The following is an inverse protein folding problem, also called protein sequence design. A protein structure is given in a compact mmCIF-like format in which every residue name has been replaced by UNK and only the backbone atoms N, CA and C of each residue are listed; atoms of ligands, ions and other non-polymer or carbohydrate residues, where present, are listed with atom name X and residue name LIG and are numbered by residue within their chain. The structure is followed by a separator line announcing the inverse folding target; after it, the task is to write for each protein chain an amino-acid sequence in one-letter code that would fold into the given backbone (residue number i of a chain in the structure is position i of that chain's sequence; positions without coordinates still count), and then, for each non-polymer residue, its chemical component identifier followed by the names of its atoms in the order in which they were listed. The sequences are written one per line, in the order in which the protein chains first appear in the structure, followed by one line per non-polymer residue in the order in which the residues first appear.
data_IF_139827603093
#
_entry.id   IF_139827603093
#
_cell.length_a   1.000
_cell.length_b   1.000
_cell.length_c   1.000
_cell.angle_alpha   90.00
_cell.angle_beta   90.00
_cell.angle_gamma   90.00
#
_symmetry.space_group_name_H-M   'P 1'
#
loop_
_entity.id
_entity.type
_entity.pdbx_description
1 polymer ?
#
# COMPACT_ATOMS: atom_id res chain seq x y z
N UNK A 1 18.32 -29.58 7.32
CA UNK A 1 17.58 -29.34 6.51
C UNK A 1 16.41 -28.07 7.31
N UNK A 2 16.34 -27.44 8.12
CA UNK A 2 15.70 -26.63 8.87
C UNK A 2 15.59 -25.07 8.31
N UNK A 3 16.42 -25.22 7.93
CA UNK A 3 17.30 -23.50 6.76
C UNK A 3 16.07 -22.93 5.72
N UNK A 4 15.21 -24.15 4.89
CA UNK A 4 15.00 -23.46 4.03
C UNK A 4 13.53 -22.74 3.92
N UNK A 5 12.47 -23.23 5.12
CA UNK A 5 11.51 -22.78 5.78
C UNK A 5 11.21 -21.11 6.68
N UNK A 6 12.05 -20.90 7.10
CA UNK A 6 11.84 -20.31 8.16
C UNK A 6 12.92 -18.59 6.96
N UNK A 7 13.62 -18.72 6.18
CA UNK A 7 14.40 -17.81 5.71
C UNK A 7 13.44 -16.79 4.42
N UNK A 8 12.33 -17.26 4.08
CA UNK A 8 11.62 -16.27 3.17
C UNK A 8 10.71 -15.38 4.53
N UNK A 9 10.36 -15.86 5.71
CA UNK A 9 9.63 -15.24 6.66
C UNK A 9 10.59 -14.04 7.70
N UNK A 10 12.29 -14.81 7.73
CA UNK A 10 13.11 -13.80 7.92
C UNK A 10 13.14 -12.43 6.65
N UNK A 11 13.34 -12.90 5.66
CA UNK A 11 13.36 -12.12 4.39
C UNK A 11 11.74 -11.01 4.52
N UNK A 12 11.20 -11.35 4.65
CA UNK A 12 9.65 -10.55 4.66
C UNK A 12 9.44 -9.87 6.23
N UNK A 13 9.96 -10.25 7.70
CA UNK A 13 10.54 -9.41 7.87
C UNK A 13 11.22 -8.21 8.53
N UNK A 14 12.45 -8.52 7.84
CA UNK A 14 13.68 -7.75 6.92
C UNK A 14 12.93 -6.57 5.93
N UNK A 15 12.08 -7.00 5.42
CA UNK A 15 11.48 -6.21 4.28
C UNK A 15 10.87 -5.06 4.87
N UNK A 16 9.49 -5.84 6.03
CA UNK A 16 8.29 -5.09 6.89
C UNK A 16 9.37 -4.08 7.34
N UNK A 17 10.53 -4.35 8.23
CA UNK A 17 11.19 -3.58 9.21
C UNK A 17 11.74 -1.89 7.94
N UNK A 18 12.67 -2.30 7.33
CA UNK A 18 13.06 -1.51 6.47
C UNK A 18 12.36 -0.85 6.11
N UNK A 19 10.85 -1.54 5.39
CA UNK A 19 10.27 -0.72 4.82
C UNK A 19 9.28 0.71 5.90
N UNK A 20 9.09 0.26 7.26
CA UNK A 20 8.52 0.61 8.13
C UNK A 20 9.28 1.57 8.57
N UNK A 21 10.47 1.39 8.91
CA UNK A 21 11.15 2.36 9.54
C UNK A 21 11.22 3.18 8.54
N UNK A 22 11.70 3.24 7.09
CA UNK A 22 11.64 4.61 6.18
C UNK A 22 10.79 5.21 5.59
N UNK A 23 9.31 4.42 6.32
CA UNK A 23 8.23 5.11 5.96
C UNK A 23 7.84 6.26 7.16
N UNK A 24 8.57 5.98 8.22
CA UNK A 24 8.38 6.51 9.20
C UNK A 24 8.34 8.09 9.65
N UNK A 25 7.58 9.22 10.12
CA UNK A 25 7.73 10.50 10.02
C UNK A 25 9.35 10.63 10.52
N UNK A 26 9.64 10.06 11.83
CA UNK A 26 10.71 10.50 12.19
C UNK A 26 11.97 10.58 11.20
N UNK A 27 12.32 9.19 10.39
CA UNK A 27 12.70 9.26 9.42
C UNK A 27 12.68 10.59 8.40
N UNK A 28 11.36 10.39 7.91
CA UNK A 28 11.76 11.81 6.91
C UNK A 28 11.50 13.03 7.28
N UNK A 29 11.53 13.30 8.65
CA UNK A 29 12.32 14.58 9.47
C UNK A 29 13.43 14.48 9.48
N UNK A 30 14.31 13.62 9.74
CA UNK A 30 15.71 13.35 10.04
C UNK A 30 16.26 13.46 8.47
N UNK A 31 15.58 13.11 7.33
CA UNK A 31 15.90 13.25 6.04
C UNK A 31 15.92 14.90 5.57
N UNK A 32 14.81 15.31 5.72
CA UNK A 32 14.65 16.88 5.34
C UNK A 32 15.61 17.74 6.02
N UNK A 33 15.99 17.38 7.37
CA UNK A 33 16.30 18.10 7.97
C UNK A 33 18.23 18.07 7.20
N UNK A 34 18.60 16.95 6.84
CA UNK A 34 20.06 16.64 6.22
C UNK A 34 19.72 17.00 5.14
N UNK A 35 19.17 16.58 4.15
CA UNK A 35 19.02 17.33 2.34
C UNK A 35 18.23 18.32 2.07
N UNK A 36 17.02 18.87 2.81
CA UNK A 36 16.80 20.49 2.93
C UNK A 36 15.45 19.91 1.68
N UNK A 37 15.56 20.84 0.90
CA UNK A 37 14.66 21.10 -0.49
C UNK A 37 15.20 19.29 -1.55
N UNK A 38 16.09 18.80 -1.06
CA UNK A 38 16.61 18.04 -2.05
C UNK A 38 15.75 16.49 -1.88
N UNK A 39 15.02 16.69 -0.39
CA UNK A 39 14.70 15.05 0.30
C UNK A 39 12.89 15.28 -0.53
N UNK A 40 12.48 16.15 -1.38
CA UNK A 40 11.52 16.26 -2.02
C UNK A 40 11.14 15.68 -2.88
N UNK A 41 11.90 15.38 -3.61
CA UNK A 41 12.50 14.46 -5.34
C UNK A 41 13.13 13.26 -4.91
N UNK A 42 14.20 13.53 -4.16
CA UNK A 42 14.75 12.18 -3.84
C UNK A 42 13.90 11.04 -2.75
N UNK A 43 12.74 11.43 -1.91
CA UNK A 43 12.49 10.39 -1.24
C UNK A 43 12.18 9.68 -2.02
N UNK A 44 10.51 9.90 -2.63
CA UNK A 44 9.67 8.36 -2.95
C UNK A 44 10.71 7.66 -4.23
N UNK A 45 11.76 7.80 -5.00
CA UNK A 45 12.08 6.84 -6.10
C UNK A 45 13.48 5.95 -5.27
N UNK A 46 13.55 6.92 -4.07
CA UNK A 46 15.02 6.20 -2.84
C UNK A 46 14.39 5.02 -2.41
N UNK A 47 13.19 5.71 -1.36
CA UNK A 47 11.86 5.04 -0.97
C UNK A 47 12.02 4.02 -1.97
N UNK A 48 11.34 3.69 -2.72
CA UNK A 48 10.89 2.77 -3.93
C UNK A 48 12.18 1.71 -3.99
N UNK A 49 12.92 2.06 -4.22
CA UNK A 49 14.34 1.38 -4.74
C UNK A 49 14.95 0.60 -3.96
N UNK A 50 14.39 1.35 -2.56
CA UNK A 50 14.91 0.28 -0.98
C UNK A 50 14.15 -0.47 -0.75
N UNK A 51 12.31 -0.37 -1.24
CA UNK A 51 11.38 -1.55 -0.78
C UNK A 51 11.63 -2.65 -2.10
N UNK A 52 12.08 -2.06 -3.17
CA UNK A 52 12.14 -3.00 -4.17
C UNK A 52 13.54 -3.76 -3.71
N UNK A 53 15.09 -3.38 -3.62
CA UNK A 53 15.73 -4.39 -3.63
C UNK A 53 15.71 -4.81 -2.38
N UNK A 54 15.10 -5.05 -1.27
CA UNK A 54 14.84 -5.39 -0.12
C UNK A 54 13.48 -6.99 -0.05
N UNK A 55 12.64 -6.46 -0.86
CA UNK A 55 11.70 -7.70 -0.97
C UNK A 55 12.41 -8.58 -2.17
N UNK A 56 13.50 -7.83 -3.14
CA UNK A 56 14.15 -9.10 -4.09
C UNK A 56 14.36 -10.72 -3.36
N UNK A 57 15.40 -10.29 -1.94
CA UNK A 57 15.82 -11.86 -1.80
C UNK A 57 14.49 -12.59 -1.57
N UNK A 58 13.03 -12.35 -1.01
CA UNK A 58 12.46 -13.33 -0.48
C UNK A 58 11.34 -13.60 -1.72
N UNK A 59 11.78 -12.86 -3.12
CA UNK A 59 10.88 -12.64 -3.82
C UNK A 59 12.23 -14.48 -5.00
N UNK A 60 13.40 -14.29 -4.81
CA UNK A 60 14.14 -15.17 -5.63
C UNK A 60 13.95 -16.71 -4.22
N UNK A 61 13.58 -16.79 -2.96
CA UNK A 61 13.73 -17.56 -2.32
C UNK A 61 12.53 -18.69 -2.73
N UNK A 62 11.72 -17.73 -3.04
CA UNK A 62 9.92 -18.48 -3.34
C UNK A 62 10.32 -18.82 -4.51
N UNK A 63 10.62 -18.73 -5.32
CA UNK A 63 10.99 -19.10 -6.77
C UNK A 63 11.88 -20.64 -7.30
N UNK A 64 13.02 -20.29 -6.29
CA UNK A 64 13.98 -21.45 -5.90
C UNK A 64 12.88 -22.23 -5.58
N UNK A 65 12.61 -21.73 -4.13
CA UNK A 65 11.82 -23.19 -2.95
C UNK A 65 10.20 -22.25 -2.94
N UNK A 66 9.57 -22.84 -3.94
CA UNK A 66 8.09 -22.53 -4.05
C UNK A 66 7.30 -23.32 -3.07
N UNK A 67 8.54 -24.69 -2.78
CA UNK A 67 7.59 -25.67 -1.66
C UNK A 67 6.40 -26.59 -2.23
N UNK A 68 5.69 -27.02 -1.29
CA UNK A 68 4.60 -28.00 -2.07
C UNK A 68 3.64 -26.95 -2.50
N UNK A 69 2.86 -27.38 -4.01
CA UNK A 69 1.27 -26.95 -4.55
C UNK A 69 0.65 -27.44 -3.89
N UNK A 70 -0.42 -26.06 -3.31
CA UNK A 70 -1.84 -26.91 -3.00
C UNK A 70 -2.56 -26.93 -3.86
N UNK A 71 -2.92 -25.98 -4.92
CA UNK A 71 -3.55 -26.24 -5.24
C UNK A 71 -3.21 -25.52 -7.15
N UNK A 72 -4.09 -25.84 -8.08
CA UNK A 72 -3.36 -25.24 -9.43
C UNK A 72 -5.22 -24.89 -10.06
N UNK A 73 -5.73 -23.91 -10.24
CA UNK A 73 -6.50 -23.35 -11.11
C UNK A 73 -6.85 -23.29 -12.56
N UNK A 74 -7.68 -25.13 -12.92
CA UNK A 74 -7.59 -24.90 -14.81
C UNK A 74 -7.95 -23.55 -15.44
N UNK A 75 -7.65 -23.68 -16.84
CA UNK A 75 -8.38 -22.34 -17.87
C UNK A 75 -10.09 -23.29 -17.15
N UNK A 76 -11.16 -21.89 -17.95
CA UNK A 76 -10.34 -20.67 -18.16
C UNK A 76 -10.42 -19.80 -17.12
N UNK A 77 -10.90 -20.43 -15.69
CA UNK A 77 -11.03 -19.56 -14.48
C UNK A 77 -9.48 -18.66 -14.39
N UNK A 78 -8.22 -19.82 -14.36
CA UNK A 78 -6.76 -19.09 -13.92
C UNK A 78 -7.11 -17.61 -14.94
N UNK A 79 -7.06 -17.62 -16.15
CA UNK A 79 -7.51 -16.07 -16.50
C UNK A 79 -8.28 -15.10 -15.95
N UNK A 80 -9.17 -15.42 -15.45
CA UNK A 80 -10.04 -14.43 -14.88
C UNK A 80 -9.42 -13.98 -13.40
N UNK A 81 -8.20 -14.82 -12.66
CA UNK A 81 -7.55 -14.78 -11.72
C UNK A 81 -6.62 -13.68 -11.84
N UNK A 82 -5.55 -13.67 -13.07
CA UNK A 82 -4.85 -12.80 -13.90
C UNK A 82 -5.10 -12.00 -14.38
N UNK A 83 -6.59 -12.09 -14.85
CA UNK A 83 -7.06 -11.08 -15.33
C UNK A 83 -7.30 -9.64 -13.63
N UNK A 84 -7.95 -10.45 -12.95
CA UNK A 84 -7.64 -9.51 -11.84
C UNK A 84 -6.54 -9.11 -11.48
N UNK A 85 -5.08 -9.47 -11.36
CA UNK A 85 -3.85 -9.41 -10.83
C UNK A 85 -3.51 -7.83 -11.98
N UNK A 86 -3.63 -8.16 -13.14
CA UNK A 86 -3.55 -6.90 -13.99
C UNK A 86 -4.50 -5.94 -13.65
N UNK A 87 -5.96 -5.73 -13.56
CA UNK A 87 -6.62 -4.98 -13.76
C UNK A 87 -6.10 -4.37 -12.01
N UNK A 88 -5.89 -4.75 -11.17
CA UNK A 88 -5.68 -4.28 -9.98
C UNK A 88 -3.78 -3.21 -10.17
N UNK A 89 -3.10 -4.69 -10.84
CA UNK A 89 -2.00 -3.58 -10.98
C UNK A 89 -1.98 -2.39 -11.69
N UNK A 90 -2.90 -2.07 -12.73
CA UNK A 90 -3.25 -0.58 -13.71
C UNK A 90 -3.63 0.04 -12.78
N UNK A 91 -4.80 -0.27 -11.77
CA UNK A 91 -5.21 0.78 -11.27
C UNK A 91 -4.93 1.26 -10.26
N UNK A 92 -3.97 0.30 -9.58
CA UNK A 92 -3.24 0.74 -7.94
C UNK A 92 -2.52 2.19 -8.62
N UNK A 93 -1.48 2.33 -9.29
CA UNK A 93 -0.81 3.77 -9.70
C UNK A 93 -1.89 5.22 -10.19
N UNK A 94 -2.96 4.53 -10.38
CA UNK A 94 -3.46 6.14 -10.30
C UNK A 94 -4.41 6.52 -8.90
N UNK A 95 -4.37 5.72 -7.93
CA UNK A 95 -4.28 6.13 -6.94
C UNK A 95 -3.04 7.25 -6.07
N UNK A 96 -1.52 6.95 -7.28
CA UNK A 96 -1.22 8.34 -6.33
C UNK A 96 -1.24 9.72 -7.50
N UNK A 97 -1.99 9.33 -8.58
CA UNK A 97 -2.14 10.44 -9.77
C UNK A 97 -3.58 11.26 -9.06
N UNK A 98 -4.68 10.68 -8.29
CA UNK A 98 -5.25 11.17 -7.64
C UNK A 98 -5.47 11.92 -6.27
N UNK A 99 -4.57 11.65 -5.59
CA UNK A 99 -4.11 12.31 -4.12
C UNK A 99 -2.83 12.60 -4.31
N UNK A 100 -1.79 13.04 -4.93
CA UNK A 100 -0.15 13.02 -5.38
C UNK A 100 0.43 14.05 -3.68
N UNK A 101 -0.36 15.21 -3.11
CA UNK A 101 -0.52 15.52 -1.67
C UNK A 101 -0.14 14.81 -0.67
N UNK A 102 -0.94 13.58 -0.77
CA UNK A 102 -0.66 12.88 0.32
C UNK A 102 0.40 11.95 0.06
N UNK A 103 1.50 11.61 -0.85
CA UNK A 103 2.55 11.28 -0.76
C UNK A 103 3.89 12.29 -0.37
N UNK A 104 3.79 13.49 -0.97
CA UNK A 104 4.74 14.46 -0.43
C UNK A 104 5.35 14.60 0.69
N UNK A 105 6.27 14.64 1.18
CA UNK A 105 7.16 14.04 2.52
C UNK A 105 6.79 15.58 3.33
N UNK A 106 6.69 16.84 2.57
CA UNK A 106 6.73 17.89 3.18
C UNK A 106 5.41 18.02 4.00
N UNK A 107 4.11 17.75 3.17
CA UNK A 107 2.75 17.66 3.59
C UNK A 107 2.33 16.32 4.55
N UNK A 108 3.32 15.43 4.75
CA UNK A 108 3.05 14.39 5.86
C UNK A 108 3.94 14.62 6.66
N UNK A 109 4.93 15.92 6.75
CA UNK A 109 5.19 16.03 8.28
C UNK A 109 4.71 18.07 8.62
N UNK A 110 3.74 18.19 7.57
CA UNK A 110 3.10 19.62 8.28
C UNK A 110 1.62 19.24 9.55
N UNK A 111 1.75 20.48 9.81
CA UNK A 111 0.45 20.71 10.73
C UNK A 111 -0.43 20.57 10.10
N UNK A 112 -2.04 20.42 10.66
CA UNK A 112 -3.46 20.55 10.06
C UNK A 112 -3.57 22.32 9.71
N UNK A 113 -4.29 22.11 8.56
CA UNK A 113 -4.72 23.56 8.17
C UNK A 113 -3.41 24.44 7.80
N UNK A 114 -2.26 24.12 7.98
CA UNK A 114 -1.10 24.89 6.97
C UNK A 114 -0.97 24.90 5.68
N UNK A 115 -0.19 25.61 4.80
CA UNK A 115 -0.28 25.92 3.12
C UNK A 115 0.42 24.63 3.15
N UNK A 116 1.43 23.86 3.32
CA UNK A 116 1.60 22.53 3.45
C UNK A 116 1.14 21.90 3.40
N UNK A 117 0.09 21.39 4.53
CA UNK A 117 -1.07 20.17 4.53
C UNK A 117 -1.45 20.01 3.45
N UNK A 118 -1.88 21.45 2.73
CA UNK A 118 -3.25 21.58 1.58
C UNK A 118 -4.01 21.16 1.94
N UNK A 119 -5.55 20.33 1.19
CA UNK A 119 -6.69 20.48 1.50
C UNK A 119 -6.90 18.99 1.28
N UNK A 120 -7.74 18.30 1.93
CA UNK A 120 -7.82 16.88 1.33
C UNK A 120 -8.57 16.34 -0.07
N UNK A 121 -8.25 16.22 -0.92
CA UNK A 121 -8.67 16.40 -2.37
C UNK A 121 -9.10 15.17 -2.61
N UNK A 122 -10.36 14.75 -1.95
CA UNK A 122 -11.37 13.17 -2.62
C UNK A 122 -11.79 13.54 -4.30
N UNK A 123 -10.44 12.66 -4.73
CA UNK A 123 -10.87 12.46 -5.77
C UNK A 123 -10.69 11.06 -6.62
N UNK A 124 -11.00 10.78 -8.33
CA UNK A 124 -11.16 9.26 -8.68
C UNK A 124 -11.33 7.98 -7.61
N UNK A 125 -10.42 7.37 -7.85
CA UNK A 125 -10.61 5.94 -6.69
C UNK A 125 -11.08 6.59 -5.19
N UNK A 126 -10.47 7.23 -4.78
CA UNK A 126 -10.16 7.50 -3.39
C UNK A 126 -11.97 8.32 -3.14
N UNK A 127 -12.91 8.00 -3.94
CA UNK A 127 -14.21 8.39 -3.95
C UNK A 127 -14.95 6.79 -3.36
N UNK A 128 -14.40 5.73 -4.11
CA UNK A 128 -14.98 4.72 -4.02
C UNK A 128 -14.48 4.00 -2.61
N UNK A 129 -13.30 4.00 -2.45
CA UNK A 129 -12.49 2.96 -1.61
C UNK A 129 -10.88 3.94 -1.05
N UNK A 130 -11.01 4.01 0.27
CA UNK A 130 -10.17 5.11 1.07
C UNK A 130 -8.83 4.44 0.75
N UNK A 131 -8.79 3.13 0.75
CA UNK A 131 -7.04 2.32 0.65
C UNK A 131 -6.68 1.50 -0.67
N UNK A 132 -7.03 2.32 -1.93
CA UNK A 132 -6.62 1.73 -3.10
C UNK A 132 -5.69 0.40 -3.08
N UNK A 133 -4.67 1.03 -2.33
CA UNK A 133 -3.45 0.21 -2.39
C UNK A 133 -3.06 -1.28 -1.18
N UNK A 134 -4.04 -1.43 -0.06
CA UNK A 134 -4.65 -2.41 0.30
C UNK A 134 -5.25 -3.01 -0.25
N UNK A 135 -5.90 -2.74 -0.98
CA UNK A 135 -7.56 -3.64 -1.75
C UNK A 135 -6.41 -4.10 -3.14
N UNK A 136 -5.99 -3.44 -3.77
CA UNK A 136 -4.68 -3.70 -4.73
C UNK A 136 -4.10 -5.10 -4.67
N UNK A 137 -3.16 -4.78 -3.49
CA UNK A 137 -2.71 -5.41 -2.78
C UNK A 137 -3.08 -6.97 -2.02
N UNK A 138 -4.10 -6.70 -2.04
CA UNK A 138 -4.69 -8.38 -1.53
C UNK A 138 -5.18 -8.62 -2.37
N UNK A 139 -5.91 -8.23 -3.80
CA UNK A 139 -6.67 -8.66 -5.20
C UNK A 139 -5.34 -9.45 -5.69
N UNK A 140 -3.87 -8.96 -5.90
CA UNK A 140 -3.00 -9.27 -6.67
C UNK A 140 -2.56 -10.49 -5.48
N UNK A 141 -2.20 -10.47 -4.46
CA UNK A 141 -2.13 -11.57 -4.16
C UNK A 141 -2.82 -13.06 -3.89
N UNK A 142 -3.79 -12.78 -3.48
CA UNK A 142 -5.36 -13.79 -3.23
C UNK A 142 -5.68 -14.12 -4.56
N UNK A 143 -5.38 -13.39 -6.12
CA UNK A 143 -5.92 -13.77 -7.06
C UNK A 143 -4.58 -14.86 -7.71
N UNK A 144 -3.68 -15.59 -6.82
CA UNK A 144 -2.75 -15.93 -7.33
C UNK A 144 -3.05 -18.03 -7.82
N UNK A 145 -3.18 -17.59 -9.25
CA UNK A 145 -3.68 -19.36 -9.79
C UNK A 145 -2.88 -20.55 -9.24
N UNK A 146 -1.80 -20.05 -9.03
CA UNK A 146 -0.60 -21.97 -8.47
C UNK A 146 -0.40 -21.22 -7.00
N UNK A 147 -1.36 -22.14 -6.49
CA UNK A 147 -0.59 -22.01 -4.61
C UNK A 147 -0.11 -22.81 -4.27
N UNK A 148 1.07 -22.75 -3.46
CA UNK A 148 2.68 -23.36 -2.51
C UNK A 148 2.06 -23.00 -0.91
N UNK A 149 2.62 -23.48 -0.51
CA UNK A 149 2.37 -23.50 1.29
C UNK A 149 3.61 -22.73 1.41
N UNK A 150 4.58 -22.27 0.93
CA UNK A 150 5.16 -21.35 1.37
C UNK A 150 4.81 -19.70 1.11
N UNK A 151 4.03 -19.77 -0.53
CA UNK A 151 3.24 -18.60 -0.88
C UNK A 151 2.09 -18.47 0.47
N UNK A 152 1.25 -19.62 0.73
CA UNK A 152 0.38 -18.91 1.44
C UNK A 152 0.94 -18.63 3.07
N UNK A 153 1.78 -19.10 3.07
CA UNK A 153 2.75 -18.44 4.47
C UNK A 153 2.87 -16.96 4.92
N UNK A 154 3.38 -16.66 3.27
CA UNK A 154 4.13 -14.99 3.07
C UNK A 154 2.79 -14.46 2.91
N UNK A 155 1.69 -14.86 2.20
CA UNK A 155 0.62 -14.69 1.43
C UNK A 155 -0.21 -13.81 3.17
N UNK A 156 -0.55 -14.49 4.22
CA UNK A 156 -1.00 -14.74 5.29
C UNK A 156 -0.34 -13.30 6.05
N UNK A 157 1.06 -13.52 6.27
CA UNK A 157 1.95 -12.42 6.63
C UNK A 157 1.81 -11.20 5.97
N UNK A 158 1.90 -11.22 4.79
CA UNK A 158 1.70 -9.69 4.06
C UNK A 158 0.29 -9.17 4.26
N UNK A 159 -0.79 -9.91 4.26
CA UNK A 159 -1.93 -9.55 4.76
C UNK A 159 -2.48 -9.19 6.20
N UNK A 160 -1.51 -9.48 6.93
CA UNK A 160 -1.86 -9.03 8.16
C UNK A 160 -0.75 -7.42 8.03
N UNK A 161 0.54 -7.60 7.45
CA UNK A 161 1.57 -6.22 7.23
C UNK A 161 0.67 -5.11 6.64
N UNK A 162 0.20 -5.56 5.11
CA UNK A 162 -0.62 -4.27 4.67
C UNK A 162 -1.84 -3.73 5.40
N UNK A 163 -2.22 -4.60 6.16
CA UNK A 163 -3.65 -3.77 6.83
C UNK A 163 -3.01 -3.25 8.22
N UNK A 164 -1.97 -3.46 8.60
CA UNK A 164 -0.87 -3.15 9.74
C UNK A 164 -0.55 -1.55 9.34
N UNK A 165 0.28 -1.65 8.06
CA UNK A 165 0.54 -0.78 7.22
C UNK A 165 -0.53 0.42 6.66
N UNK A 166 -1.54 -0.24 6.54
CA UNK A 166 -3.19 0.94 6.39
C UNK A 166 -3.28 1.78 7.69
N UNK A 167 -3.75 0.80 8.86
CA UNK A 167 -3.49 1.50 9.69
C UNK A 167 -2.82 2.47 10.23
N UNK A 168 -1.44 2.11 9.84
CA UNK A 168 -0.67 3.42 10.23
C UNK A 168 -0.87 4.54 9.06
N UNK A 169 -0.88 4.07 8.05
CA UNK A 169 -0.96 5.19 7.35
C UNK A 169 -1.79 6.14 6.69
N UNK A 170 -3.08 5.66 7.62
CA UNK A 170 -4.24 6.55 8.06
C UNK A 170 -4.49 7.19 9.28
N UNK A 171 -3.41 6.80 10.34
CA UNK A 171 -3.48 7.52 11.12
C UNK A 171 -2.45 8.72 11.06
N UNK A 172 -1.68 8.63 9.95
CA UNK A 172 -1.10 10.10 9.39
C UNK A 172 -1.72 11.13 8.45
N UNK A 173 -2.51 10.24 7.91
CA UNK A 173 -3.36 11.28 7.29
C UNK A 173 -4.86 11.36 8.49
N UNK A 174 -4.82 11.60 9.24
CA UNK A 174 -5.57 12.19 10.89
C UNK A 174 -4.59 13.17 10.78
N UNK A 175 -3.69 12.84 11.26
CA UNK A 175 -1.91 14.10 11.96
C UNK A 175 -1.85 14.91 10.70
N UNK A 176 -2.29 14.98 9.60
CA UNK A 176 -2.29 15.87 8.37
C UNK A 176 -3.25 16.37 8.19
N UNK A 177 -4.47 15.62 8.32
CA UNK A 177 -5.84 16.60 7.60
C UNK A 177 -6.74 17.01 8.78
N UNK A 178 -6.64 16.32 10.32
CA UNK A 178 -8.18 16.49 11.35
C UNK A 178 -8.64 16.02 11.11
N UNK A 179 -10.05 16.94 11.60
CA UNK A 179 -11.56 16.02 11.15
C UNK A 179 -11.54 16.24 9.87
N UNK A 180 -11.36 16.58 8.89
CA UNK A 180 -11.38 16.58 7.47
C UNK A 180 -11.62 15.19 7.45
N UNK A 181 -10.51 14.20 7.13
CA UNK A 181 -9.87 13.18 7.13
C UNK A 181 -10.65 12.35 7.92
N UNK A 182 -11.26 12.11 9.17
CA UNK A 182 -12.41 11.65 10.20
C UNK A 182 -13.41 11.61 9.10
N UNK A 183 -13.95 12.62 9.08
CA UNK A 183 -15.53 12.98 8.25
C UNK A 183 -15.44 12.03 7.13
N UNK A 184 -14.05 11.92 6.66
CA UNK A 184 -13.87 10.95 5.02
C UNK A 184 -14.09 9.74 5.91
N UNK A 185 -13.16 8.79 7.04
CA UNK A 185 -13.36 7.85 6.95
C UNK A 185 -14.96 7.33 7.95
N UNK A 186 -15.78 8.25 7.86
CA UNK A 186 -17.09 7.91 8.00
C UNK A 186 -17.83 7.56 7.00
N UNK A 187 -17.45 8.07 5.50
CA UNK A 187 -18.31 8.08 4.48
C UNK A 187 -17.44 7.56 3.48
N UNK A 188 -16.44 6.67 3.69
CA UNK A 188 -15.54 5.48 2.32
C UNK A 188 -15.13 4.88 3.27
N UNK A 189 -15.44 3.35 2.46
CA UNK A 189 -15.02 2.20 3.40
C UNK A 189 -13.66 2.06 2.71
N UNK A 190 -12.68 0.94 3.80
CA UNK A 190 -11.30 1.27 3.79
C UNK A 190 -10.83 -0.10 2.50
N UNK A 191 -11.53 -1.10 2.03
CA UNK A 191 -11.44 -1.84 1.64
C UNK A 191 -12.61 -2.09 0.97
N UNK A 192 -13.68 -2.19 0.61
CA UNK A 192 -14.97 -2.55 -0.03
C UNK A 192 -15.27 -1.23 -0.76
N UNK A 193 -15.53 -1.05 -1.87
CA UNK A 193 -15.65 -0.03 -2.80
C UNK A 193 -17.29 0.15 -3.02
N UNK A 194 -17.29 1.76 -2.65
CA UNK A 194 -18.73 1.54 -2.39
C UNK A 194 -19.17 1.55 -3.41
N UNK A 195 -20.49 1.54 -4.07
CA UNK A 195 -21.78 1.75 -5.36
C UNK A 195 -21.54 3.27 -5.77
N UNK A 196 -21.73 3.19 -7.25
CA UNK A 196 -21.45 4.08 -7.99
C UNK A 196 -22.16 5.07 -7.78
N UNK A 197 -23.49 4.83 -7.29
CA UNK A 197 -24.58 6.38 -6.63
C UNK A 197 -24.16 6.73 -5.34
N UNK A 198 -23.04 6.09 -4.40
CA UNK A 198 -22.93 6.42 -3.07
C UNK A 198 -21.57 7.66 -3.10
N UNK A 199 -21.25 7.16 -4.07
CA UNK A 199 -19.82 7.91 -4.58
C UNK A 199 -19.77 9.06 -5.40
N UNK A 200 -21.23 9.40 -5.57
CA UNK A 200 -21.25 10.95 -6.01
C UNK A 200 -21.86 11.43 -4.86
N UNK A 201 -22.49 11.10 -4.09
CA UNK A 201 -22.89 12.29 -2.31
C UNK A 201 -21.52 12.47 -2.00
N UNK A 202 -20.12 12.05 -2.01
CA UNK A 202 -19.40 13.28 -1.52
C UNK A 202 -18.93 14.52 -2.25
N UNK A 203 -19.50 14.89 -3.19
CA UNK A 203 -19.15 15.74 -4.50
C UNK A 203 -19.92 16.92 -3.48
N UNK A 204 -21.02 16.76 -3.08
CA UNK A 204 -22.01 17.86 -2.43
C UNK A 204 -21.11 18.36 -0.79
N UNK A 205 -20.10 18.03 -0.32
CA UNK A 205 -19.32 18.33 0.73
C UNK A 205 -18.52 19.63 0.58
N UNK A 206 -18.53 19.92 -0.42
CA UNK A 206 -17.49 21.10 -1.03
C UNK A 206 -18.75 22.65 -1.09
N UNK A 207 -19.59 22.40 -1.29
CA UNK A 207 -20.73 23.70 -0.91
C UNK A 207 -21.10 23.57 0.20
#
# INVERSE_FOLDING_TARGET
MVSSKITPVFSLAAFAVIHSLTASLPFKRLLVRGLGSRADWLYLPVYSLVAMLTILPLVYQLYKNPGRVLYKIPSPWRWLMVGGQLIASIIAPKAFLDAPNRFKIRSQLSVPQTPEAGSLNIRGIYRWVRDPFLLSGLVIIWLTPTMTVNLLVIYLLTTIYLYLGSLHWESRLIAQFGDEYREYQRRVNRLIPKSWKNAKDIDKFKE
#
